data_IF_140547751303
#
_entry.id   IF_140547751303
#
_cell.length_a   1.000
_cell.length_b   1.000
_cell.length_c   1.000
_cell.angle_alpha   90.00
_cell.angle_beta   90.00
_cell.angle_gamma   90.00
#
_symmetry.space_group_name_H-M   'P 1'
#
loop_
_entity.id
_entity.type
_entity.pdbx_description
1 polymer ?
#
# COMPACT_ATOMS: atom_id res chain seq x y z
N UNK A 1 -73.78 -40.14 -45.99
CA UNK A 1 -74.10 -40.44 -44.68
C UNK A 1 -75.82 -40.52 -44.39
N UNK A 2 -76.07 -41.13 -42.97
CA UNK A 2 -77.48 -40.84 -42.45
C UNK A 2 -77.85 -38.99 -43.04
N UNK A 3 -77.60 -38.26 -42.54
CA UNK A 3 -77.66 -36.84 -42.93
C UNK A 3 -77.92 -36.11 -44.10
N UNK A 4 -77.30 -37.11 -45.00
CA UNK A 4 -77.60 -36.59 -46.29
C UNK A 4 -78.12 -37.45 -47.39
N UNK A 5 -79.30 -38.27 -46.59
CA UNK A 5 -80.21 -39.39 -47.15
C UNK A 5 -81.67 -38.70 -47.10
N UNK A 6 -82.35 -38.02 -48.11
CA UNK A 6 -83.42 -37.52 -48.40
C UNK A 6 -84.61 -37.99 -47.89
N UNK A 7 -84.95 -39.44 -47.90
CA UNK A 7 -85.45 -39.98 -46.95
C UNK A 7 -85.24 -41.64 -45.89
N UNK A 8 -84.36 -40.57 -45.43
CA UNK A 8 -83.91 -40.89 -43.96
C UNK A 8 -85.00 -41.97 -42.95
N UNK A 9 -85.14 -42.98 -42.89
CA UNK A 9 -86.11 -43.37 -41.54
C UNK A 9 -85.54 -42.97 -40.12
N UNK A 10 -86.39 -42.87 -39.02
CA UNK A 10 -86.06 -42.81 -37.79
C UNK A 10 -85.30 -43.72 -37.26
N UNK A 11 -85.68 -45.16 -37.64
CA UNK A 11 -84.22 -46.08 -37.29
C UNK A 11 -83.13 -45.90 -37.57
N UNK A 12 -83.06 -45.21 -38.91
CA UNK A 12 -81.57 -45.27 -39.59
C UNK A 12 -80.71 -44.53 -38.94
N UNK A 13 -81.69 -42.96 -38.51
CA UNK A 13 -81.24 -42.06 -37.80
C UNK A 13 -80.79 -42.42 -36.34
N UNK A 14 -81.50 -43.42 -35.55
CA UNK A 14 -81.41 -44.04 -34.04
C UNK A 14 -79.96 -44.86 -34.27
N UNK A 15 -80.26 -45.72 -34.72
CA UNK A 15 -78.70 -46.37 -35.18
C UNK A 15 -77.53 -45.71 -35.39
N UNK A 16 -77.72 -44.51 -36.67
CA UNK A 16 -76.86 -43.63 -36.48
C UNK A 16 -75.91 -43.01 -35.13
N UNK A 17 -76.88 -42.64 -34.74
CA UNK A 17 -76.74 -42.32 -33.07
C UNK A 17 -76.16 -42.81 -31.84
N UNK A 18 -76.47 -44.55 -31.85
CA UNK A 18 -75.62 -45.08 -31.12
C UNK A 18 -74.73 -45.21 -31.65
N UNK A 19 -74.27 -45.48 -32.85
CA UNK A 19 -72.65 -45.84 -33.58
C UNK A 19 -71.78 -44.88 -33.12
N UNK A 20 -72.39 -43.31 -32.96
CA UNK A 20 -71.75 -42.31 -33.10
C UNK A 20 -71.60 -42.99 -31.18
N UNK A 21 -72.42 -42.55 -30.63
CA UNK A 21 -72.14 -42.99 -29.04
C UNK A 21 -71.31 -43.92 -28.76
N UNK A 22 -70.99 -45.02 -29.00
CA UNK A 22 -70.28 -46.05 -29.02
C UNK A 22 -68.81 -45.61 -29.45
N UNK A 23 -68.72 -44.98 -30.72
CA UNK A 23 -67.37 -44.29 -31.13
C UNK A 23 -66.56 -43.14 -30.59
N UNK A 24 -67.55 -42.44 -29.80
CA UNK A 24 -67.13 -41.57 -28.75
C UNK A 24 -66.50 -42.21 -27.58
N UNK A 25 -67.24 -43.04 -26.60
CA UNK A 25 -67.48 -43.73 -25.77
C UNK A 25 -65.92 -44.38 -25.92
N UNK A 26 -65.53 -45.81 -26.86
CA UNK A 26 -64.47 -45.71 -27.34
C UNK A 26 -63.08 -44.60 -27.79
N UNK A 27 -63.50 -43.78 -28.28
CA UNK A 27 -62.29 -42.75 -28.34
C UNK A 27 -62.26 -42.26 -26.86
N UNK A 28 -63.07 -42.13 -26.25
CA UNK A 28 -62.35 -41.87 -24.61
C UNK A 28 -61.95 -42.70 -23.97
N UNK A 29 -62.18 -43.90 -24.04
CA UNK A 29 -61.71 -45.34 -23.52
C UNK A 29 -60.51 -45.80 -23.87
N UNK A 30 -59.89 -44.85 -25.14
CA UNK A 30 -58.67 -45.30 -25.77
C UNK A 30 -57.66 -43.85 -25.52
N UNK A 31 -57.98 -42.50 -24.85
CA UNK A 31 -57.42 -41.45 -23.99
C UNK A 31 -56.11 -42.54 -23.36
N UNK A 32 -55.14 -42.04 -23.85
CA UNK A 32 -54.00 -41.83 -22.74
C UNK A 32 -53.08 -40.69 -22.33
N UNK A 33 -52.91 -40.57 -21.44
CA UNK A 33 -51.69 -39.82 -21.10
C UNK A 33 -50.72 -39.32 -21.44
N UNK A 34 -50.32 -38.14 -21.80
CA UNK A 34 -49.09 -38.30 -22.98
C UNK A 34 -47.91 -38.11 -21.44
N UNK A 35 -47.08 -39.17 -22.27
CA UNK A 35 -45.69 -39.87 -21.41
C UNK A 35 -44.57 -39.08 -21.87
N UNK A 36 -44.68 -37.83 -22.02
CA UNK A 36 -43.36 -36.33 -22.27
C UNK A 36 -42.69 -36.31 -20.86
N UNK A 37 -41.32 -36.68 -20.60
CA UNK A 37 -40.99 -36.93 -19.58
C UNK A 37 -40.99 -35.11 -19.29
N UNK A 38 -41.37 -34.31 -17.68
CA UNK A 38 -40.99 -32.85 -17.33
C UNK A 38 -39.72 -32.74 -17.30
N UNK A 39 -39.19 -31.85 -18.30
CA UNK A 39 -38.26 -31.02 -18.15
C UNK A 39 -38.35 -30.01 -17.23
N UNK A 40 -37.77 -30.65 -15.96
CA UNK A 40 -36.73 -29.89 -14.74
C UNK A 40 -36.27 -28.77 -15.25
N UNK A 41 -36.83 -27.66 -14.78
CA UNK A 41 -35.82 -26.43 -14.90
C UNK A 41 -34.73 -26.69 -14.79
N UNK A 42 -33.22 -26.34 -15.32
CA UNK A 42 -32.06 -26.15 -15.33
C UNK A 42 -31.68 -25.83 -14.41
N UNK A 43 -30.52 -26.05 -13.10
CA UNK A 43 -30.71 -25.41 -11.97
C UNK A 43 -29.69 -24.14 -12.11
N UNK A 44 -29.84 -23.06 -11.89
CA UNK A 44 -29.26 -21.81 -12.21
C UNK A 44 -27.81 -21.34 -10.60
N UNK A 45 -26.62 -21.81 -11.17
CA UNK A 45 -25.66 -21.83 -10.27
C UNK A 45 -24.73 -20.26 -10.45
N UNK A 46 -25.35 -19.63 -11.38
CA UNK A 46 -24.60 -18.28 -12.03
C UNK A 46 -24.41 -17.38 -10.55
N UNK A 47 -25.51 -16.78 -9.31
CA UNK A 47 -25.30 -15.49 -8.58
C UNK A 47 -24.52 -16.43 -7.48
N UNK A 48 -24.32 -17.91 -7.13
CA UNK A 48 -23.55 -18.57 -6.48
C UNK A 48 -21.73 -18.71 -6.64
N UNK A 49 -21.53 -18.44 -8.40
CA UNK A 49 -20.17 -18.60 -9.08
C UNK A 49 -19.30 -17.17 -8.74
N UNK A 50 -20.86 -16.19 -9.22
CA UNK A 50 -20.25 -14.29 -9.14
C UNK A 50 -19.50 -14.38 -7.41
N UNK A 51 -20.35 -15.00 -6.40
CA UNK A 51 -20.29 -14.35 -5.09
C UNK A 51 -18.76 -15.11 -4.41
N UNK A 52 -18.58 -16.71 -4.84
CA UNK A 52 -17.33 -17.37 -4.32
C UNK A 52 -16.60 -16.49 -5.03
N UNK A 53 -15.93 -15.77 -6.81
CA UNK A 53 -14.84 -14.77 -6.99
C UNK A 53 -14.89 -13.66 -6.39
N UNK A 54 -16.25 -12.91 -6.24
CA UNK A 54 -15.73 -11.76 -5.12
C UNK A 54 -15.12 -11.74 -3.80
N UNK A 55 -14.99 -13.15 -3.92
CA UNK A 55 -14.53 -13.25 -2.06
C UNK A 55 -12.93 -12.32 -2.08
N UNK A 56 -12.44 -11.64 -1.24
CA UNK A 56 -11.45 -11.01 -0.90
C UNK A 56 -10.89 -10.87 0.45
N UNK A 57 -9.41 -11.44 0.52
CA UNK A 57 -9.11 -11.33 1.82
C UNK A 57 -8.09 -10.54 1.90
N UNK A 58 -7.32 -9.77 3.63
CA UNK A 58 -7.04 -9.06 4.12
C UNK A 58 -6.27 -9.76 4.34
N UNK A 59 -4.74 -9.21 4.74
CA UNK A 59 -3.63 -9.76 5.61
C UNK A 59 -3.95 -10.52 6.91
N UNK A 60 -2.86 -11.90 7.01
CA UNK A 60 -3.47 -11.94 8.15
C UNK A 60 -2.11 -11.61 9.05
N UNK A 61 -2.50 -11.54 10.81
CA UNK A 61 -1.85 -11.27 11.34
C UNK A 61 -2.55 -11.30 13.03
N UNK A 62 -1.59 -11.42 13.75
CA UNK A 62 -1.86 -12.09 15.48
C UNK A 62 -2.42 -10.77 16.18
N UNK A 63 -2.03 -9.60 15.41
CA UNK A 63 -2.01 -8.29 16.79
C UNK A 63 -1.89 -7.12 16.38
N UNK A 64 -1.57 -7.25 14.99
CA UNK A 64 -1.85 -6.03 13.69
C UNK A 64 -0.56 -4.90 13.87
N UNK A 65 0.53 -5.65 14.56
CA UNK A 65 1.83 -4.33 14.76
C UNK A 65 2.43 -4.86 13.36
N UNK A 66 2.39 -5.98 12.70
CA UNK A 66 3.21 -5.61 11.34
C UNK A 66 2.56 -5.54 10.42
N UNK A 67 1.25 -4.65 10.65
CA UNK A 67 0.62 -4.19 9.41
C UNK A 67 0.31 -2.62 9.33
N UNK A 68 0.72 -2.20 8.37
CA UNK A 68 0.38 -0.56 8.42
C UNK A 68 -0.99 0.01 8.43
N UNK A 69 -1.08 1.00 9.32
CA UNK A 69 -2.07 1.81 9.80
C UNK A 69 -3.39 1.62 8.61
N UNK A 70 -3.25 2.34 7.52
CA UNK A 70 -3.84 2.33 6.23
C UNK A 70 -4.34 0.83 5.65
N UNK A 71 -3.86 -0.20 6.37
CA UNK A 71 -4.20 -1.41 5.46
C UNK A 71 -4.69 -2.16 6.71
N UNK A 72 -6.38 -3.14 6.10
CA UNK A 72 -6.87 -3.91 7.18
C UNK A 72 -5.69 -5.04 7.05
N UNK A 73 -6.25 -5.78 8.70
CA UNK A 73 -5.84 -7.40 8.76
C UNK A 73 -6.76 -7.77 9.47
N UNK A 74 -6.93 -9.22 9.50
CA UNK A 74 -7.90 -10.28 10.30
C UNK A 74 -6.95 -11.69 10.78
N UNK A 75 -7.77 -12.23 11.81
CA UNK A 75 -6.51 -13.51 12.15
C UNK A 75 -6.79 -14.74 11.52
N UNK A 76 -5.85 -15.51 11.62
CA UNK A 76 -5.68 -16.95 10.30
C UNK A 76 -7.38 -17.65 10.96
N UNK A 77 -7.88 -17.66 12.07
CA UNK A 77 -9.13 -18.49 12.52
C UNK A 77 -10.06 -17.69 11.54
N UNK A 78 -10.57 -16.40 11.39
CA UNK A 78 -11.59 -15.83 10.52
C UNK A 78 -11.15 -16.08 8.65
N UNK A 79 -10.04 -16.22 8.36
CA UNK A 79 -9.54 -16.48 7.28
C UNK A 79 -9.55 -17.51 7.22
N UNK A 80 -9.21 -19.05 7.62
CA UNK A 80 -9.89 -20.30 7.61
C UNK A 80 -11.40 -20.79 6.99
N UNK A 81 -12.41 -19.78 8.22
CA UNK A 81 -13.89 -19.84 8.39
C UNK A 81 -14.20 -19.09 7.36
N UNK A 82 -14.00 -17.96 6.49
CA UNK A 82 -14.25 -17.97 5.46
C UNK A 82 -13.85 -18.75 3.92
N UNK A 83 -12.59 -19.25 4.14
CA UNK A 83 -12.07 -19.97 3.05
C UNK A 83 -12.57 -21.90 3.04
N UNK A 84 -13.01 -22.42 4.17
CA UNK A 84 -14.09 -23.43 4.05
C UNK A 84 -15.77 -23.05 3.93
N UNK A 85 -16.01 -21.86 3.92
CA UNK A 85 -17.39 -21.28 3.41
C UNK A 85 -17.10 -21.61 2.21
N UNK A 86 -16.25 -20.83 1.52
CA UNK A 86 -15.87 -20.84 -0.10
C UNK A 86 -15.71 -22.02 -0.53
N UNK A 87 -14.90 -22.80 0.37
CA UNK A 87 -15.05 -24.23 -0.33
C UNK A 87 -16.40 -25.16 -0.27
N UNK A 88 -17.31 -25.35 0.66
CA UNK A 88 -18.44 -25.59 0.92
C UNK A 88 -19.58 -25.32 -0.22
N UNK A 89 -19.10 -23.84 -0.46
CA UNK A 89 -20.04 -23.22 -1.87
C UNK A 89 -19.91 -23.65 -3.11
N UNK A 90 -18.25 -24.02 -3.00
CA UNK A 90 -17.75 -24.45 -4.59
C UNK A 90 -18.13 -26.03 -4.69
N UNK A 91 -18.09 -26.95 -3.58
CA UNK A 91 -18.72 -28.08 -3.44
C UNK A 91 -20.11 -28.27 -4.35
N UNK A 92 -20.80 -26.95 -4.48
CA UNK A 92 -22.64 -26.99 -4.54
C UNK A 92 -22.47 -26.79 -5.80
N UNK A 93 -21.33 -25.61 -6.62
CA UNK A 93 -21.29 -25.48 -7.74
C UNK A 93 -20.78 -27.25 -8.80
N UNK A 94 -20.44 -27.59 -8.08
CA UNK A 94 -19.32 -28.48 -8.77
C UNK A 94 -20.54 -29.89 -8.58
N UNK A 95 -21.37 -30.22 -7.97
CA UNK A 95 -22.30 -30.88 -7.56
C UNK A 95 -23.31 -31.25 -8.82
N UNK A 96 -23.17 -31.94 -9.86
CA UNK A 96 -24.33 -31.94 -11.05
C UNK A 96 -25.32 -32.26 -10.84
N UNK A 97 -26.19 -32.80 -9.78
CA UNK A 97 -27.53 -32.72 -9.37
C UNK A 97 -27.49 -31.96 -8.16
N UNK A 98 -26.85 -30.82 -8.22
CA UNK A 98 -27.30 -29.93 -7.08
C UNK A 98 -28.84 -29.02 -7.41
N UNK A 99 -29.45 -28.95 -5.93
CA UNK A 99 -31.09 -28.38 -6.39
C UNK A 99 -30.46 -26.89 -6.30
N UNK A 100 -31.72 -26.72 -6.48
CA UNK A 100 -31.95 -24.82 -6.63
C UNK A 100 -31.80 -24.05 -5.00
N UNK A 101 -32.66 -25.42 -4.08
CA UNK A 101 -32.59 -25.11 -2.98
C UNK A 101 -30.95 -25.30 -2.02
N UNK A 102 -30.46 -26.23 -2.73
CA UNK A 102 -28.70 -26.37 -2.21
C UNK A 102 -28.23 -24.79 -2.46
N UNK A 103 -28.41 -24.63 -4.18
CA UNK A 103 -27.30 -23.78 -4.55
C UNK A 103 -27.93 -22.38 -3.80
N UNK A 104 -29.52 -22.22 -3.61
CA UNK A 104 -29.76 -20.47 -3.04
C UNK A 104 -29.25 -20.73 -1.77
N UNK A 105 -29.51 -21.96 -0.43
CA UNK A 105 -28.27 -21.91 0.75
C UNK A 105 -27.11 -21.68 0.75
N UNK A 106 -26.55 -22.21 -0.47
CA UNK A 106 -24.99 -22.02 -0.16
C UNK A 106 -24.32 -20.72 -0.50
N UNK A 107 -25.16 -19.92 -1.14
CA UNK A 107 -25.38 -18.54 -1.74
C UNK A 107 -25.19 -17.92 -0.21
N UNK A 108 -26.67 -18.37 0.58
CA UNK A 108 -26.59 -17.34 2.03
C UNK A 108 -25.51 -17.42 3.28
N UNK A 109 -25.21 -18.93 2.98
CA UNK A 109 -24.28 -19.22 4.41
C UNK A 109 -23.12 -18.39 3.45
N UNK A 110 -22.63 -18.76 2.17
CA UNK A 110 -21.16 -17.50 1.95
C UNK A 110 -21.29 -16.28 2.19
N UNK A 111 -22.59 -15.51 2.12
CA UNK A 111 -22.89 -14.55 2.14
C UNK A 111 -22.48 -13.82 3.61
N UNK A 112 -23.18 -14.70 4.38
CA UNK A 112 -23.08 -14.69 6.13
C UNK A 112 -21.56 -15.09 6.16
N UNK A 113 -20.37 -15.51 5.72
CA UNK A 113 -19.08 -16.31 6.11
C UNK A 113 -18.42 -14.75 5.52
N UNK A 114 -18.83 -14.23 4.62
CA UNK A 114 -18.38 -12.94 4.38
C UNK A 114 -18.38 -11.68 5.20
N UNK A 115 -19.51 -11.73 5.15
CA UNK A 115 -20.33 -10.99 6.37
C UNK A 115 -19.10 -10.76 7.62
N UNK A 116 -19.20 -12.14 8.47
CA UNK A 116 -18.52 -12.20 9.55
C UNK A 116 -16.80 -11.94 9.43
N UNK A 117 -16.31 -12.30 8.58
CA UNK A 117 -14.74 -11.88 8.23
C UNK A 117 -15.04 -10.82 7.59
N UNK A 118 -15.56 -10.24 7.20
CA UNK A 118 -15.32 -8.64 7.30
C UNK A 118 -15.80 -7.75 8.66
N UNK A 119 -16.31 -7.98 9.13
CA UNK A 119 -16.24 -7.74 11.09
C UNK A 119 -15.64 -8.28 11.69
N UNK A 120 -14.32 -9.10 11.17
CA UNK A 120 -13.47 -9.76 12.02
C UNK A 120 -12.03 -8.89 11.96
N UNK A 121 -12.11 -7.98 10.23
CA UNK A 121 -11.15 -7.05 10.16
C UNK A 121 -10.94 -6.06 11.34
N UNK A 122 -9.45 -5.83 11.21
CA UNK A 122 -9.26 -4.93 11.70
C UNK A 122 -7.82 -3.72 10.70
N UNK A 123 -7.80 -2.57 11.31
CA UNK A 123 -7.20 -1.46 11.38
C UNK A 123 -5.52 -2.18 11.40
N UNK A 124 -4.48 -2.01 10.49
CA UNK A 124 -3.07 -2.22 11.31
C UNK A 124 -2.59 -1.22 11.93
N UNK A 125 -1.29 -1.24 13.14
CA UNK A 125 -1.50 -0.90 14.86
C UNK A 125 0.17 -0.95 14.37
N UNK A 126 0.77 -1.08 13.34
CA UNK A 126 2.73 -0.78 13.24
C UNK A 126 2.83 0.27 13.47
N UNK A 127 4.00 0.40 14.38
CA UNK A 127 4.38 1.82 14.85
C UNK A 127 4.96 2.13 13.71
N UNK A 128 5.11 3.45 13.45
CA UNK A 128 5.77 4.52 13.07
C UNK A 128 7.38 4.36 13.37
N UNK A 129 8.37 4.21 12.55
CA UNK A 129 9.38 4.45 12.77
C UNK A 129 9.81 5.71 13.37
N UNK A 130 10.19 5.56 14.69
CA UNK A 130 10.43 6.81 15.29
C UNK A 130 11.05 8.15 14.36
N UNK A 131 10.59 9.10 14.01
CA UNK A 131 11.47 10.10 13.04
C UNK A 131 12.78 10.29 14.32
N UNK A 132 14.19 9.83 13.85
CA UNK A 132 15.33 10.47 14.29
C UNK A 132 15.15 12.54 14.66
N UNK A 133 14.66 12.46 15.80
CA UNK A 133 15.02 13.99 16.19
C UNK A 133 16.04 14.91 15.62
N UNK A 134 16.04 15.94 15.55
CA UNK A 134 17.13 16.68 15.12
C UNK A 134 18.15 16.64 15.33
N UNK A 135 18.20 16.22 16.93
CA UNK A 135 19.31 16.29 17.64
C UNK A 135 19.64 15.23 17.82
N UNK A 136 19.41 14.30 17.55
CA UNK A 136 19.59 12.20 17.20
C UNK A 136 20.12 12.73 15.83
N UNK A 137 19.77 13.05 15.22
CA UNK A 137 20.49 13.41 13.81
C UNK A 137 22.06 13.71 13.85
N UNK A 138 22.03 15.07 14.52
CA UNK A 138 23.24 15.81 14.12
C UNK A 138 24.03 15.26 15.48
N UNK A 139 23.41 14.07 16.13
CA UNK A 139 24.58 13.24 17.28
C UNK A 139 24.98 12.29 16.30
N UNK A 140 24.63 11.72 15.35
CA UNK A 140 24.71 10.56 14.71
C UNK A 140 25.94 11.04 13.23
N UNK A 141 25.29 12.44 12.68
CA UNK A 141 26.42 12.74 11.63
C UNK A 141 27.80 13.41 12.08
N UNK A 142 27.65 13.76 13.48
CA UNK A 142 28.99 14.31 14.41
C UNK A 142 29.96 12.67 14.34
N UNK A 143 29.10 12.23 14.81
CA UNK A 143 29.94 11.03 15.21
C UNK A 143 30.47 9.49 14.08
N UNK A 144 29.83 9.99 12.61
CA UNK A 144 29.96 9.51 11.55
C UNK A 144 31.25 8.81 11.11
N UNK A 145 31.51 7.90 10.92
CA UNK A 145 32.97 7.37 10.72
C UNK A 145 33.12 6.80 8.93
N UNK A 146 34.03 7.62 8.02
CA UNK A 146 34.20 7.64 6.70
C UNK A 146 35.04 6.92 6.62
N UNK A 147 35.22 5.94 5.60
CA UNK A 147 36.11 4.83 5.10
C UNK A 147 37.39 5.45 5.18
N UNK A 148 37.64 6.37 4.92
CA UNK A 148 39.19 7.29 4.30
C UNK A 148 39.83 7.80 5.67
N UNK A 149 39.26 7.10 6.67
CA UNK A 149 39.93 7.48 8.43
C UNK A 149 40.23 9.19 8.60
N UNK A 150 39.11 9.65 8.18
CA UNK A 150 39.19 11.06 8.37
C UNK A 150 39.05 11.67 10.04
N UNK A 151 39.85 12.21 10.35
CA UNK A 151 40.59 13.21 11.53
C UNK A 151 39.81 14.47 11.45
N UNK A 152 38.94 14.47 12.17
CA UNK A 152 38.45 16.09 12.64
C UNK A 152 39.67 17.00 13.22
N UNK A 153 39.40 17.94 12.47
CA UNK A 153 40.08 19.01 13.61
C UNK A 153 39.95 19.79 14.35
N UNK A 154 38.20 20.21 14.34
CA UNK A 154 37.24 20.71 15.33
C UNK A 154 36.50 19.53 15.89
N UNK A 155 36.00 20.24 17.07
CA UNK A 155 34.70 19.55 17.85
C UNK A 155 33.49 20.41 17.79
N UNK A 156 32.77 19.23 17.54
CA UNK A 156 31.10 19.39 17.60
C UNK A 156 30.37 19.03 18.38
N UNK A 157 29.73 20.35 19.16
CA UNK A 157 28.91 19.90 20.31
C UNK A 157 27.19 19.79 19.73
N UNK A 158 26.52 19.14 20.13
CA UNK A 158 24.52 19.17 19.78
C UNK A 158 24.13 19.38 20.92
N UNK A 159 23.07 20.73 20.81
CA UNK A 159 22.24 21.15 21.61
C UNK A 159 20.99 21.49 21.23
N UNK A 160 20.12 20.45 21.07
CA UNK A 160 18.77 20.44 20.41
C UNK A 160 18.92 20.56 18.78
N UNK A 161 18.15 21.62 18.31
CA UNK A 161 18.36 21.82 16.46
C UNK A 161 20.30 22.29 16.39
N UNK A 162 20.94 22.59 17.36
CA UNK A 162 22.09 23.56 16.73
C UNK A 162 23.49 22.45 17.13
N UNK A 163 24.36 22.61 16.06
CA UNK A 163 25.49 21.84 16.25
C UNK A 163 26.68 22.99 16.13
N UNK A 164 26.90 23.11 17.06
CA UNK A 164 28.26 23.99 17.15
C UNK A 164 29.67 23.49 16.95
N UNK A 165 30.58 23.67 15.93
CA UNK A 165 31.70 23.47 15.26
C UNK A 165 32.81 24.22 16.09
N UNK A 166 33.73 23.98 16.98
CA UNK A 166 34.67 24.43 17.19
C UNK A 166 36.10 24.49 16.53
N UNK A 167 37.26 25.05 16.39
CA UNK A 167 38.48 24.94 16.31
C UNK A 167 39.38 25.81 15.93
N UNK A 168 40.63 25.88 15.87
CA UNK A 168 41.88 26.51 16.40
C UNK A 168 41.93 27.28 15.14
N UNK A 169 42.02 28.45 15.58
CA UNK A 169 41.97 29.72 14.83
C UNK A 169 42.90 29.50 13.22
N UNK A 170 43.88 28.45 13.32
CA UNK A 170 44.75 27.92 12.34
C UNK A 170 44.29 27.51 11.46
N UNK A 171 43.04 26.65 11.85
CA UNK A 171 42.05 25.57 11.11
C UNK A 171 41.09 26.02 9.86
N UNK A 172 40.98 27.65 9.85
CA UNK A 172 40.70 28.46 9.01
C UNK A 172 41.45 29.28 7.91
N UNK A 173 42.35 28.73 8.22
CA UNK A 173 43.83 29.47 7.35
C UNK A 173 43.69 28.74 6.25
N UNK A 174 43.87 29.39 5.04
CA UNK A 174 44.39 28.50 3.51
C UNK A 174 45.67 27.84 3.77
N UNK A 175 45.40 26.89 3.05
CA UNK A 175 46.95 26.26 2.61
C UNK A 175 47.72 26.70 1.91
N UNK A 176 47.16 27.63 1.05
CA UNK A 176 47.52 27.92 -0.79
C UNK A 176 46.50 29.11 -1.05
N UNK A 177 46.65 29.33 -2.07
CA UNK A 177 45.49 30.55 -2.79
C UNK A 177 44.45 29.89 -3.43
N UNK A 178 44.41 28.39 -3.62
CA UNK A 178 43.13 27.90 -4.09
C UNK A 178 42.74 26.63 -2.79
N UNK A 179 43.41 26.68 -1.65
CA UNK A 179 43.62 25.81 -0.79
C UNK A 179 42.05 26.08 -0.13
N UNK A 180 41.59 24.71 0.09
CA UNK A 180 40.32 24.09 1.18
C UNK A 180 40.93 24.67 2.78
N UNK A 181 40.16 24.87 3.37
CA UNK A 181 40.70 24.91 4.82
C UNK A 181 40.65 23.93 5.87
N UNK A 182 41.11 23.49 6.81
CA UNK A 182 40.79 22.13 7.50
C UNK A 182 39.20 22.30 8.05
N UNK A 183 38.81 23.71 9.00
CA UNK A 183 37.78 23.53 9.07
C UNK A 183 36.62 23.17 8.05
N UNK A 184 36.95 23.78 6.74
CA UNK A 184 36.20 24.10 5.64
C UNK A 184 35.83 22.17 5.45
N UNK A 185 36.67 21.59 5.26
CA UNK A 185 36.85 20.52 5.22
C UNK A 185 35.83 19.26 6.10
N UNK A 186 36.04 19.94 7.55
CA UNK A 186 35.34 19.04 8.83
C UNK A 186 33.77 19.30 8.42
N UNK A 187 33.23 20.68 7.90
CA UNK A 187 32.12 21.10 7.86
C UNK A 187 31.74 20.24 6.48
N UNK A 188 32.02 20.07 5.96
CA UNK A 188 31.95 19.52 4.53
C UNK A 188 31.85 17.81 4.92
N UNK A 189 32.08 17.25 5.85
CA UNK A 189 32.36 15.90 6.70
C UNK A 189 30.71 15.91 6.87
N UNK A 190 30.94 16.61 8.17
CA UNK A 190 29.30 16.80 9.04
C UNK A 190 28.25 17.15 7.89
N UNK A 191 28.13 17.64 7.11
CA UNK A 191 27.22 17.66 5.82
C UNK A 191 26.65 16.54 5.05
N UNK A 192 28.08 16.10 4.97
CA UNK A 192 28.42 14.76 3.92
C UNK A 192 27.62 13.64 5.20
N UNK A 193 27.86 13.95 5.99
CA UNK A 193 27.38 12.64 6.88
C UNK A 193 25.96 12.76 7.34
N UNK A 194 25.26 13.59 6.88
CA UNK A 194 23.71 13.93 7.20
C UNK A 194 23.01 12.55 6.27
N UNK A 195 23.52 12.86 4.90
CA UNK A 195 23.25 12.09 3.90
C UNK A 195 23.66 10.24 4.44
N UNK A 196 24.40 10.68 4.63
CA UNK A 196 25.56 9.16 4.78
C UNK A 196 24.35 8.51 6.02
N UNK A 197 24.06 8.76 7.26
CA UNK A 197 23.56 7.94 8.41
C UNK A 197 21.81 7.71 7.66
N UNK A 198 21.45 8.90 7.23
CA UNK A 198 20.20 9.04 6.55
C UNK A 198 20.07 9.42 4.59
N UNK A 199 19.54 8.04 4.39
CA UNK A 199 19.72 7.61 2.61
C UNK A 199 18.16 8.62 2.00
N UNK A 200 17.33 8.86 3.22
CA UNK A 200 16.11 9.46 2.72
C UNK A 200 16.16 10.88 3.32
N UNK A 201 16.95 11.25 3.68
CA UNK A 201 17.65 12.68 3.16
C UNK A 201 17.75 12.99 1.84
N UNK A 202 16.95 13.56 1.14
CA UNK A 202 17.10 13.68 -0.35
C UNK A 202 17.30 15.10 -1.00
N UNK A 203 17.08 16.38 0.23
CA UNK A 203 17.53 17.93 0.08
C UNK A 203 17.62 18.29 1.53
N UNK A 204 18.87 19.73 0.85
CA UNK A 204 18.43 20.58 1.93
C UNK A 204 18.48 21.40 1.60
N UNK A 205 17.74 22.71 2.16
CA UNK A 205 17.86 24.11 1.57
C UNK A 205 18.45 25.15 2.85
N UNK A 206 19.28 25.92 2.07
CA UNK A 206 19.72 26.83 2.43
C UNK A 206 19.82 28.07 1.59
N UNK A 207 19.49 29.59 2.72
CA UNK A 207 18.98 30.58 1.65
C UNK A 207 18.34 30.45 0.56
N UNK A 208 17.09 30.27 0.82
CA UNK A 208 16.26 29.74 -0.42
C UNK A 208 16.35 28.96 -1.35
N UNK A 209 17.64 28.23 -1.40
CA UNK A 209 18.20 27.30 -2.42
C UNK A 209 17.67 25.77 -2.02
N UNK A 210 17.89 25.12 -2.97
CA UNK A 210 17.55 23.71 -2.64
C UNK A 210 18.39 22.96 -3.03
N UNK A 211 19.30 22.08 -2.20
CA UNK A 211 20.51 21.35 -2.78
C UNK A 211 19.80 19.59 -2.63
N UNK A 212 20.41 19.06 -3.72
CA UNK A 212 20.45 17.33 -3.99
C UNK A 212 21.73 17.17 -3.80
N UNK A 213 21.72 15.43 -3.23
CA UNK A 213 22.71 14.72 -3.34
C UNK A 213 23.10 14.39 -4.80
N UNK A 214 24.11 14.91 -5.20
CA UNK A 214 24.83 14.23 -6.38
C UNK A 214 25.86 13.04 -6.26
N UNK A 215 24.87 11.68 -6.62
CA UNK A 215 25.31 10.65 -6.27
C UNK A 215 26.50 10.43 -6.82
N UNK A 216 27.09 11.14 -8.48
CA UNK A 216 27.85 10.75 -9.50
C UNK A 216 29.17 11.75 -9.20
N UNK A 217 29.41 12.71 -8.31
CA UNK A 217 30.33 13.51 -7.76
C UNK A 217 31.06 12.54 -6.73
N UNK A 218 32.71 12.62 -7.23
CA UNK A 218 34.07 12.01 -6.68
C UNK A 218 33.90 12.44 -5.03
N UNK A 219 33.70 13.82 -4.87
CA UNK A 219 34.06 14.87 -3.75
C UNK A 219 33.63 13.29 -2.50
N UNK A 220 34.88 13.84 -1.33
CA UNK A 220 34.93 12.53 -0.29
C UNK A 220 34.06 12.88 0.80
N UNK A 221 33.55 14.60 1.01
CA UNK A 221 32.76 15.08 1.69
C UNK A 221 31.64 14.86 1.52
N UNK A 222 31.08 16.16 1.14
CA UNK A 222 29.74 16.69 1.19
C UNK A 222 29.10 16.71 -0.53
N UNK A 223 28.40 16.56 -1.04
CA UNK A 223 28.25 16.11 -2.22
C UNK A 223 26.34 16.77 -2.78
N UNK A 224 26.17 17.78 -1.80
CA UNK A 224 24.95 18.19 -1.86
C UNK A 224 25.23 19.67 -2.64
N UNK A 225 24.53 19.63 -3.58
CA UNK A 225 24.76 20.60 -5.16
C UNK A 225 23.75 20.90 -5.36
N UNK A 226 23.43 22.28 -5.72
CA UNK A 226 22.32 22.82 -6.98
C UNK A 226 22.82 23.79 -7.84
N UNK A 227 22.43 23.21 -9.21
CA UNK A 227 23.20 23.21 -10.54
C UNK A 227 24.83 23.16 -10.87
N UNK A 228 25.26 22.55 -10.42
CA UNK A 228 26.55 22.56 -10.02
C UNK A 228 27.64 23.09 -9.22
N UNK A 229 26.80 24.04 -8.22
CA UNK A 229 26.79 24.95 -6.90
C UNK A 229 27.00 23.71 -5.29
N UNK A 230 28.24 23.56 -5.02
CA UNK A 230 27.94 22.99 -3.87
C UNK A 230 27.82 23.42 -2.63
N UNK A 231 26.90 23.23 -1.65
CA UNK A 231 26.37 23.77 -0.51
C UNK A 231 27.30 24.53 0.19
N UNK A 232 28.53 23.20 0.21
CA UNK A 232 29.47 23.60 1.26
C UNK A 232 30.50 25.28 0.99
N UNK A 233 30.52 25.00 -0.86
CA UNK A 233 31.05 26.55 -1.00
C UNK A 233 30.31 27.73 -1.26
N UNK A 234 28.99 27.43 -0.86
CA UNK A 234 27.91 28.83 -0.20
C UNK A 234 28.38 28.89 1.01
N UNK A 235 28.19 28.22 1.60
CA UNK A 235 28.28 27.95 3.10
C UNK A 235 29.88 28.99 3.92
N UNK A 236 30.97 28.08 3.27
CA UNK A 236 32.07 28.75 3.53
C UNK A 236 32.32 30.00 2.49
N UNK A 237 31.84 30.79 1.82
CA UNK A 237 31.71 32.18 0.88
C UNK A 237 30.84 32.81 2.26
N UNK A 238 29.96 32.67 2.74
CA UNK A 238 29.38 32.96 3.73
C UNK A 238 30.48 33.42 5.17
N UNK A 239 30.84 32.14 5.48
CA UNK A 239 31.81 32.41 6.85
C UNK A 239 33.01 33.11 6.42
N UNK A 240 33.61 33.35 5.07
CA UNK A 240 34.20 34.55 4.62
C UNK A 240 34.03 35.72 4.99
N UNK A 241 32.82 36.02 4.72
CA UNK A 241 32.23 37.56 4.43
C UNK A 241 32.41 37.81 5.97
N UNK A 242 31.48 36.77 6.92
CA UNK A 242 31.67 36.72 8.34
C UNK A 242 33.09 36.82 9.10
N UNK A 243 34.24 36.50 8.87
CA UNK A 243 35.07 36.06 9.49
C UNK A 243 36.01 36.79 10.61
N UNK A 244 35.68 38.26 10.69
CA UNK A 244 35.99 39.04 11.70
C UNK A 244 34.72 38.18 12.98
N UNK A 245 33.67 37.33 13.21
CA UNK A 245 32.62 37.19 13.86
C UNK A 245 33.29 35.65 14.51
N UNK A 246 34.11 35.12 13.81
CA UNK A 246 34.67 33.78 14.23
C UNK A 246 34.72 33.63 16.00
N UNK A 247 35.72 34.46 16.42
CA UNK A 247 35.54 34.27 17.79
C UNK A 247 34.25 34.83 18.64
N UNK A 248 34.05 34.53 19.92
CA UNK A 248 33.00 34.50 20.86
C UNK A 248 31.61 33.58 20.49
N UNK A 249 30.74 34.72 20.34
CA UNK A 249 29.40 33.91 19.76
C UNK A 249 29.28 33.24 18.59
N UNK A 250 30.83 33.22 17.52
CA UNK A 250 30.07 32.53 16.08
C UNK A 250 29.89 32.86 14.69
N UNK A 251 29.92 32.33 13.56
CA UNK A 251 29.60 32.03 12.96
C UNK A 251 28.38 31.49 12.84
N UNK A 252 26.78 31.93 12.70
CA UNK A 252 25.75 30.92 12.46
C UNK A 252 24.94 31.09 10.80
N UNK A 253 24.57 29.61 10.38
CA UNK A 253 23.80 29.86 9.48
C UNK A 253 22.55 28.90 9.84
N UNK A 254 21.09 28.57 9.46
CA UNK A 254 20.23 27.75 9.29
C UNK A 254 20.04 27.25 7.90
N UNK A 255 20.23 25.45 7.99
CA UNK A 255 19.86 24.44 7.22
C UNK A 255 18.00 24.23 7.66
N UNK A 256 17.45 23.87 6.27
CA UNK A 256 16.21 23.08 6.27
C UNK A 256 16.57 21.78 5.69
N UNK A 257 16.22 20.54 6.89
CA UNK A 257 16.12 19.54 6.51
C UNK A 257 15.30 18.36 7.15
N UNK A 258 14.63 17.88 6.15
CA UNK A 258 13.40 16.65 5.92
C UNK A 258 11.86 18.04 7.20
N UNK A 259 12.31 19.36 6.44
CA UNK A 259 11.35 20.03 6.99
C UNK A 259 11.59 20.85 8.50
N UNK A 260 12.66 20.53 8.91
CA UNK A 260 13.38 20.63 10.15
C UNK A 260 14.34 21.93 10.16
N UNK A 261 14.29 23.15 11.00
CA UNK A 261 15.75 24.31 10.90
C UNK A 261 16.16 23.78 11.92
N UNK A 262 18.01 23.35 11.19
CA UNK A 262 19.07 23.15 12.30
C UNK A 262 19.90 24.23 11.89
N UNK A 263 20.17 24.87 13.13
CA UNK A 263 21.09 26.03 13.08
C UNK A 263 22.84 25.08 13.49
N UNK A 264 23.53 25.68 12.10
CA UNK A 264 25.14 25.47 12.35
C UNK A 264 25.93 26.90 12.95
N UNK A 265 26.65 26.70 14.43
CA UNK A 265 27.47 27.90 14.36
C UNK A 265 28.76 26.84 14.53
N UNK A 266 29.82 28.33 13.71
CA UNK A 266 30.88 28.04 13.76
C UNK A 266 31.73 28.95 14.12
N UNK A 267 32.92 28.83 15.38
CA UNK A 267 33.48 29.09 15.92
C UNK A 267 35.11 28.81 16.28
N UNK A 268 36.11 30.27 16.39
CA UNK A 268 37.31 29.48 17.12
C UNK A 268 37.45 29.52 18.26
N UNK A 269 38.44 28.49 18.53
CA UNK A 269 38.95 28.07 20.09
C UNK A 269 39.18 29.85 20.36
N UNK A 270 38.82 29.80 21.80
CA UNK A 270 39.03 31.15 22.86
C UNK A 270 40.61 30.91 23.24
#
# INVERSE_FOLDING_TARGET
>A
AVVDKAEATQEEVDNAKTTLAEAISAYTEAQKDGTKPEETPEVNKTALTEAIAAVKYVKVSTDGSDVEKTEKWTTQEAKTALENAVKVAQAVVDKAEATQEEVNNAKTSLVEAVSIYTAAQKDGTKPEEPEETVEQLLNLAKEYKYDDVYVYTGKSEVKENTLTYTAPATAFQKQGEDANTRATMDLARLLGALYKIDKGIEEIEYDVETYTWNTGSELKGSKWENEGVTLVSKIVSYIEKEATNLTGEGVSFDLTVKGEKITFVVKTEN
#
